data_IF_755831838379
#
_entry.id   IF_755831838379
#
_cell.length_a   1.000
_cell.length_b   1.000
_cell.length_c   1.000
_cell.angle_alpha   90.00
_cell.angle_beta   90.00
_cell.angle_gamma   90.00
#
_symmetry.space_group_name_H-M   'P 1'
#
loop_
_entity.id
_entity.type
_entity.pdbx_description
1 polymer ?
#
# COMPACT_ATOMS: atom_id res chain seq x y z
N UNK A 1 -1.08 13.78 -13.88
CA UNK A 1 -1.56 11.92 -14.27
C UNK A 1 -0.65 11.64 -15.20
N UNK A 2 -0.43 10.73 -14.23
CA UNK A 2 1.27 9.40 -14.13
C UNK A 2 0.35 8.56 -15.15
N UNK A 3 -0.92 8.52 -14.89
CA UNK A 3 -1.50 7.61 -16.04
C UNK A 3 -1.70 7.65 -17.95
N UNK A 4 -1.54 8.92 -17.78
CA UNK A 4 -1.37 9.09 -19.54
C UNK A 4 -0.77 10.32 -19.65
N UNK A 5 0.14 10.60 -19.54
CA UNK A 5 1.29 11.56 -19.60
C UNK A 5 2.96 11.15 -19.47
N UNK A 6 4.00 11.64 -20.41
CA UNK A 6 5.43 11.43 -20.23
C UNK A 6 5.98 11.95 -18.95
N UNK A 7 5.55 11.21 -17.76
CA UNK A 7 6.14 11.79 -16.90
C UNK A 7 7.32 10.79 -15.54
N UNK A 8 7.97 11.03 -15.04
CA UNK A 8 8.23 10.34 -14.15
C UNK A 8 7.61 10.73 -12.47
N UNK A 9 7.18 9.62 -11.91
CA UNK A 9 6.63 9.71 -10.80
C UNK A 9 7.29 9.05 -9.57
N UNK A 10 7.63 9.37 -8.33
CA UNK A 10 7.62 8.28 -7.03
C UNK A 10 7.21 7.96 -6.68
N UNK A 11 6.51 6.15 -6.32
CA UNK A 11 5.59 5.43 -6.28
C UNK A 11 6.06 4.37 -5.26
N UNK A 12 4.81 3.70 -4.54
CA UNK A 12 5.23 2.60 -3.67
C UNK A 12 5.87 1.45 -5.07
N UNK A 13 6.92 0.39 -3.95
CA UNK A 13 6.66 -0.50 -5.00
C UNK A 13 5.60 -1.23 -5.23
N UNK A 14 5.00 -1.67 -5.02
CA UNK A 14 3.63 -2.52 -5.08
C UNK A 14 2.94 -1.46 -6.24
N UNK A 15 3.06 -0.79 -6.85
CA UNK A 15 2.38 0.58 -7.87
C UNK A 15 1.99 -0.42 -8.89
N UNK A 16 3.26 -1.23 -9.45
CA UNK A 16 3.40 -1.85 -11.03
C UNK A 16 2.00 -3.39 -10.64
N UNK A 17 2.16 -3.64 -9.58
CA UNK A 17 1.29 -4.62 -9.17
C UNK A 17 -0.21 -4.25 -9.25
N UNK A 18 -0.70 -3.11 -9.27
CA UNK A 18 -1.88 -2.71 -9.05
C UNK A 18 -2.07 -2.20 -11.16
N UNK A 19 -1.07 -1.43 -11.14
CA UNK A 19 -0.98 -0.66 -12.98
C UNK A 19 0.35 -1.49 -13.69
N UNK A 20 -0.38 -2.01 -14.79
CA UNK A 20 0.87 -2.36 -16.04
C UNK A 20 1.20 -1.75 -16.76
N UNK A 21 0.91 -0.63 -16.75
CA UNK A 21 1.36 0.61 -17.78
C UNK A 21 2.64 1.64 -17.15
N UNK A 22 3.22 1.15 -15.99
CA UNK A 22 4.04 1.55 -15.47
C UNK A 22 5.26 0.88 -15.66
N UNK A 23 6.57 1.52 -15.91
CA UNK A 23 7.79 1.15 -16.01
C UNK A 23 8.32 1.45 -14.84
N UNK A 24 9.03 0.33 -13.76
CA UNK A 24 10.11 0.98 -12.46
C UNK A 24 11.58 1.49 -13.12
N UNK A 25 12.04 2.27 -12.65
CA UNK A 25 13.17 3.00 -13.21
C UNK A 25 14.67 2.40 -11.96
N UNK A 26 14.93 1.39 -11.71
CA UNK A 26 15.72 0.55 -10.28
C UNK A 26 16.91 1.72 -10.53
N UNK A 27 17.43 1.39 -8.95
CA UNK A 27 18.59 2.25 -8.64
C UNK A 27 18.74 3.89 -8.91
N UNK A 28 17.76 4.44 -8.83
CA UNK A 28 17.70 5.72 -8.57
C UNK A 28 17.72 6.35 -7.21
N UNK A 29 17.65 5.42 -6.36
CA UNK A 29 18.09 5.90 -4.62
C UNK A 29 18.50 4.55 -4.57
N UNK A 30 19.74 5.16 -3.18
CA UNK A 30 20.68 4.17 -2.42
C UNK A 30 19.78 3.57 -1.64
N UNK A 31 18.87 3.99 -0.83
CA UNK A 31 18.61 3.17 0.09
C UNK A 31 17.29 3.18 -0.56
N UNK A 32 16.46 2.03 0.43
CA UNK A 32 14.60 1.58 -0.16
C UNK A 32 13.91 2.62 1.37
N UNK A 33 12.66 3.24 0.41
CA UNK A 33 12.05 4.08 1.12
C UNK A 33 10.90 3.03 2.18
N UNK A 34 11.05 3.62 3.61
CA UNK A 34 10.26 2.89 4.01
C UNK A 34 8.95 3.32 4.47
N UNK A 35 8.12 2.48 4.44
CA UNK A 35 6.77 2.73 4.75
C UNK A 35 6.16 2.33 5.40
N UNK A 36 5.36 3.06 6.80
CA UNK A 36 4.50 2.72 7.83
C UNK A 36 3.03 3.33 7.51
N UNK A 37 2.09 1.79 7.81
CA UNK A 37 0.43 2.05 7.64
C UNK A 37 -0.21 1.90 8.97
N UNK A 38 -0.84 2.37 9.06
CA UNK A 38 -1.31 2.61 10.80
C UNK A 38 -3.23 2.55 10.19
N UNK A 39 -4.23 1.96 10.45
CA UNK A 39 -5.26 1.19 10.84
C UNK A 39 -5.77 2.11 12.22
N UNK A 40 -6.65 3.56 12.20
CA UNK A 40 -7.32 3.82 12.92
C UNK A 40 -8.83 4.27 13.35
N UNK A 41 -9.33 3.41 14.47
CA UNK A 41 -10.69 3.11 14.72
C UNK A 41 -11.05 3.93 15.96
N UNK A 42 -12.11 4.51 15.73
CA UNK A 42 -12.65 5.18 17.24
C UNK A 42 -13.04 4.84 18.44
N UNK A 43 -11.92 4.71 19.68
CA UNK A 43 -12.38 3.69 20.81
C UNK A 43 -13.89 3.05 21.13
N UNK A 44 -14.91 4.27 20.96
CA UNK A 44 -16.02 3.68 21.13
C UNK A 44 -16.82 2.82 19.88
N UNK A 45 -16.18 2.71 19.26
CA UNK A 45 -16.41 1.69 17.92
C UNK A 45 -15.79 0.76 17.67
N UNK A 46 -14.67 0.49 18.28
CA UNK A 46 -13.73 -0.85 18.28
C UNK A 46 -14.70 -2.44 18.23
N UNK A 47 -15.29 -2.41 19.49
CA UNK A 47 -15.97 -3.42 19.93
C UNK A 47 -17.47 -3.96 19.15
N UNK A 48 -17.57 -3.04 18.21
CA UNK A 48 -18.88 -3.48 17.34
C UNK A 48 -18.31 -4.16 16.20
N UNK A 49 -19.64 -5.20 16.50
CA UNK A 49 -19.00 -6.35 15.63
C UNK A 49 -18.60 -6.16 14.28
N UNK A 50 -19.51 -5.31 13.41
CA UNK A 50 -19.20 -4.82 12.18
C UNK A 50 -18.00 -4.01 12.05
N UNK A 51 -17.94 -3.81 12.96
CA UNK A 51 -15.89 -2.58 13.05
C UNK A 51 -15.08 -3.66 12.99
N UNK A 52 -15.28 -4.45 14.10
CA UNK A 52 -14.05 -5.41 14.21
C UNK A 52 -14.18 -6.46 12.90
N UNK A 53 -15.16 -6.82 12.34
CA UNK A 53 -15.13 -7.69 10.82
C UNK A 53 -14.42 -6.60 9.78
N UNK A 54 -14.65 -5.49 9.80
CA UNK A 54 -13.74 -4.58 9.13
C UNK A 54 -12.48 -4.69 9.04
N UNK A 55 -12.05 -3.97 10.35
CA UNK A 55 -10.17 -4.33 10.90
C UNK A 55 -9.55 -5.39 10.25
N UNK A 56 -10.65 -6.99 10.68
CA UNK A 56 -9.94 -8.25 10.25
C UNK A 56 -9.98 -8.20 8.92
N UNK A 57 -10.45 -8.13 8.20
CA UNK A 57 -10.99 -7.94 6.69
C UNK A 57 -9.30 -7.33 6.37
N UNK A 58 -9.49 -5.69 6.81
CA UNK A 58 -8.40 -4.86 6.29
C UNK A 58 -7.20 -5.35 6.33
N UNK A 59 -6.89 -6.39 8.39
CA UNK A 59 -5.49 -6.90 8.38
C UNK A 59 -5.11 -8.01 7.40
N UNK A 60 -6.15 -8.75 7.28
CA UNK A 60 -5.71 -10.05 6.05
C UNK A 60 -5.71 -9.71 4.55
N UNK A 61 -6.41 -8.51 4.58
CA UNK A 61 -5.97 -8.27 2.83
C UNK A 61 -4.47 -7.65 3.15
N UNK A 62 -3.86 -6.87 3.86
CA UNK A 62 -2.68 -6.80 3.99
C UNK A 62 -1.36 -7.91 4.08
N UNK A 63 -1.52 -8.56 4.81
CA UNK A 63 -1.42 -9.95 5.45
C UNK A 63 -1.11 -10.59 3.95
N UNK A 64 -2.14 -11.03 3.36
CA UNK A 64 -1.79 -12.12 2.26
C UNK A 64 -1.05 -10.96 0.99
N UNK A 65 -0.78 -9.48 1.02
CA UNK A 65 -0.26 -8.71 0.14
C UNK A 65 1.36 -8.50 0.38
N UNK A 66 1.35 -9.06 1.64
CA UNK A 66 2.92 -8.59 2.52
C UNK A 66 3.75 -8.73 1.36
N UNK A 67 4.24 -9.65 0.60
CA UNK A 67 5.21 -9.97 -0.22
C UNK A 67 5.47 -8.41 -1.34
N UNK A 68 4.05 -7.63 -1.16
CA UNK A 68 4.49 -6.38 -2.48
C UNK A 68 4.81 -5.01 -1.59
N UNK A 69 5.41 -5.76 -0.11
CA UNK A 69 5.45 -4.02 0.47
C UNK A 69 7.26 -4.41 0.77
N UNK A 70 7.67 -4.74 0.06
CA UNK A 70 9.28 -5.11 -0.13
C UNK A 70 9.44 -6.15 1.53
N UNK A 71 11.10 -6.32 1.51
CA UNK A 71 11.22 -6.60 3.15
C UNK A 71 11.65 -5.13 3.88
#
# INVERSE_FOLDING_TARGET
AILWGACIGLLPHYAGRLERNLAALPQVFDEPMRREVWMSVQPEAENRVEVRALLDLIEHAFDDRRDWFGR
#
